data_IF_860635767227
#
_entry.id   IF_860635767227
#
_cell.length_a   1.000
_cell.length_b   1.000
_cell.length_c   1.000
_cell.angle_alpha   90.00
_cell.angle_beta   90.00
_cell.angle_gamma   90.00
#
_symmetry.space_group_name_H-M   'P 1'
#
loop_
_entity.id
_entity.type
_entity.pdbx_description
1 polymer ?
#
# COMPACT_ATOMS: atom_id res chain seq x y z
N UNK A 1 -11.94 10.37 20.93
CA UNK A 1 -10.80 9.39 20.69
C UNK A 1 -11.96 8.74 19.87
N UNK A 2 -12.71 8.13 20.69
CA UNK A 2 -13.05 6.65 20.04
C UNK A 2 -13.78 6.53 18.69
N UNK A 3 -14.25 8.16 18.67
CA UNK A 3 -15.12 8.03 16.99
C UNK A 3 -14.29 8.11 16.06
N UNK A 4 -13.41 9.06 16.21
CA UNK A 4 -12.13 8.94 15.18
C UNK A 4 -11.26 7.45 15.21
N UNK A 5 -11.13 6.95 16.24
CA UNK A 5 -10.71 5.13 15.99
C UNK A 5 -12.00 4.42 15.31
N UNK A 6 -13.21 4.52 15.34
CA UNK A 6 -13.92 3.88 14.78
C UNK A 6 -14.32 4.42 13.02
N UNK A 7 -14.21 6.20 13.12
CA UNK A 7 -14.39 6.44 11.57
C UNK A 7 -13.15 5.64 11.18
N UNK A 8 -11.52 5.70 10.81
CA UNK A 8 -10.71 4.81 10.98
C UNK A 8 -10.84 3.68 10.18
N UNK A 9 -11.61 3.03 11.22
CA UNK A 9 -11.51 1.38 11.27
C UNK A 9 -12.41 1.34 9.71
N UNK A 10 -14.01 2.10 10.00
CA UNK A 10 -14.36 2.40 8.62
C UNK A 10 -14.11 2.91 7.51
N UNK A 11 -12.99 3.66 7.10
CA UNK A 11 -12.50 4.15 5.94
C UNK A 11 -11.16 2.82 5.51
N UNK A 12 -10.58 1.88 6.78
CA UNK A 12 -9.51 0.86 5.71
C UNK A 12 -10.74 -0.01 5.64
N UNK A 13 -11.50 -0.39 6.09
CA UNK A 13 -12.90 -1.55 5.60
C UNK A 13 -13.22 -1.47 4.21
N UNK A 14 -13.62 -0.01 4.01
CA UNK A 14 -14.09 0.48 2.96
C UNK A 14 -12.76 0.16 1.60
N UNK A 15 -11.73 1.08 2.19
CA UNK A 15 -10.64 0.52 1.33
C UNK A 15 -10.07 -1.65 0.82
N UNK A 16 -10.12 -1.73 1.97
CA UNK A 16 -10.44 -3.41 1.87
C UNK A 16 -11.34 -4.16 0.98
N UNK A 17 -12.61 -3.60 1.36
CA UNK A 17 -14.00 -4.37 -0.07
C UNK A 17 -13.42 -3.88 -1.12
N UNK A 18 -12.84 -2.80 -1.33
CA UNK A 18 -12.85 -1.94 -2.81
C UNK A 18 -11.69 -2.66 -3.61
N UNK A 19 -10.96 -3.06 -2.95
CA UNK A 19 -9.45 -3.29 -3.55
C UNK A 19 -9.51 -5.07 -3.36
N UNK A 20 -10.26 -5.66 -2.61
CA UNK A 20 -10.89 -7.09 -2.62
C UNK A 20 -11.57 -7.35 -3.99
N UNK A 21 -12.86 -6.43 -4.49
CA UNK A 21 -13.35 -7.02 -5.35
C UNK A 21 -12.86 -6.49 -6.76
N UNK A 22 -11.92 -5.92 -6.68
CA UNK A 22 -11.07 -4.96 -7.96
C UNK A 22 -9.78 -6.28 -8.59
N UNK A 23 -9.68 -7.09 -7.00
CA UNK A 23 -8.33 -7.86 -7.58
C UNK A 23 -8.59 -9.61 -7.28
N UNK A 24 -9.95 -9.99 -7.07
CA UNK A 24 -10.35 -10.39 -6.40
C UNK A 24 -9.96 -11.80 -5.63
N UNK A 25 -9.30 -10.93 -4.28
CA UNK A 25 -9.10 -11.52 -3.16
C UNK A 25 -9.64 -11.21 -1.94
N UNK A 26 -9.25 -11.95 -0.96
CA UNK A 26 -9.72 -12.13 0.06
C UNK A 26 -9.50 -10.96 1.14
N UNK A 27 -10.67 -9.70 1.59
CA UNK A 27 -10.32 -8.43 1.98
C UNK A 27 -9.47 -8.73 3.65
N UNK A 28 -9.54 -10.01 3.98
CA UNK A 28 -8.84 -10.00 5.09
C UNK A 28 -7.39 -10.12 4.64
N UNK A 29 -6.57 -10.20 3.31
CA UNK A 29 -5.46 -10.20 3.33
C UNK A 29 -5.27 -8.63 2.35
N UNK A 30 -6.00 -7.87 3.42
CA UNK A 30 -5.36 -6.64 2.90
C UNK A 30 -5.00 -5.86 4.29
N UNK A 31 -3.97 -5.22 4.23
CA UNK A 31 -3.01 -4.63 5.70
C UNK A 31 -3.08 -3.28 5.23
N UNK A 32 -4.01 -2.23 5.34
CA UNK A 32 -3.92 -1.05 5.04
C UNK A 32 -3.41 -0.23 6.32
N UNK A 33 -2.12 0.56 6.06
CA UNK A 33 -1.64 1.53 7.45
C UNK A 33 -1.79 2.63 6.24
N UNK A 34 -2.46 3.34 6.74
CA UNK A 34 -2.90 4.66 6.21
C UNK A 34 -2.01 5.70 7.13
N UNK A 35 -1.39 6.75 6.42
CA UNK A 35 -1.09 8.30 7.69
C UNK A 35 -1.33 9.20 6.87
N UNK A 36 -1.04 10.22 7.74
CA UNK A 36 -2.13 11.96 7.57
C UNK A 36 -1.56 13.02 8.25
N UNK A 37 -2.27 13.96 8.04
CA UNK A 37 -1.89 14.88 9.29
C UNK A 37 -3.29 14.54 10.40
N UNK A 38 -2.37 14.57 11.46
CA UNK A 38 -2.83 14.22 12.74
C UNK A 38 -4.35 15.28 13.09
N UNK A 39 -5.58 14.47 13.32
CA UNK A 39 -6.98 14.92 13.39
C UNK A 39 -7.67 15.17 11.93
N UNK A 40 -6.77 15.13 10.75
CA UNK A 40 -7.57 15.24 9.61
C UNK A 40 -8.03 13.76 9.09
N UNK A 41 -9.31 13.41 8.99
CA UNK A 41 -9.34 12.09 7.78
C UNK A 41 -9.20 12.01 6.36
N UNK A 42 -8.85 10.88 5.97
CA UNK A 42 -8.18 10.82 4.93
C UNK A 42 -9.19 11.53 3.73
N UNK A 43 -8.62 11.64 2.47
CA UNK A 43 -9.30 12.02 1.44
C UNK A 43 -9.98 11.06 0.35
N UNK A 44 -11.27 10.35 1.69
CA UNK A 44 -11.74 9.30 0.75
C UNK A 44 -12.32 8.76 -0.44
N UNK A 45 -12.88 10.03 -0.79
CA UNK A 45 -13.15 10.15 -2.34
C UNK A 45 -12.18 10.37 -3.52
N UNK A 46 -10.80 11.18 -3.16
CA UNK A 46 -9.71 10.65 -4.11
C UNK A 46 -9.05 9.13 -4.09
N UNK A 47 -8.91 9.10 -2.79
CA UNK A 47 -8.34 7.65 -2.52
C UNK A 47 -9.37 6.43 -3.26
N UNK A 48 -10.57 6.29 -3.24
CA UNK A 48 -11.68 5.83 -4.27
C UNK A 48 -11.39 5.91 -5.48
N UNK A 49 -11.38 7.12 -5.75
CA UNK A 49 -11.75 7.72 -7.53
C UNK A 49 -9.88 7.09 -8.19
N UNK A 50 -8.89 7.33 -7.44
CA UNK A 50 -7.26 6.92 -7.58
C UNK A 50 -7.81 5.18 -8.00
N UNK A 51 -8.10 4.37 -6.94
CA UNK A 51 -8.09 3.18 -7.06
C UNK A 51 -8.92 2.21 -8.18
N UNK A 52 -10.32 2.83 -8.51
CA UNK A 52 -10.72 2.73 -9.74
C UNK A 52 -9.98 2.91 -10.78
N UNK A 53 -9.51 3.96 -10.83
CA UNK A 53 -8.64 4.18 -12.13
C UNK A 53 -7.98 4.18 -12.45
N UNK A 54 -7.10 3.12 -11.49
CA UNK A 54 -5.99 2.31 -11.36
C UNK A 54 -5.36 0.71 -11.42
N UNK A 55 -6.82 0.55 -10.68
CA UNK A 55 -7.26 -0.87 -10.54
C UNK A 55 -7.37 -1.23 -11.65
N UNK A 56 -8.48 -0.68 -12.70
CA UNK A 56 -9.31 -0.92 -14.28
C UNK A 56 -7.98 -1.67 -14.76
N UNK A 57 -6.83 -0.74 -14.70
CA UNK A 57 -5.95 -1.57 -15.58
C UNK A 57 -5.04 -2.06 -15.55
N UNK A 58 -5.25 -3.67 -15.85
CA UNK A 58 -4.77 -4.70 -15.31
C UNK A 58 -3.39 -4.16 -15.36
N UNK A 59 -2.22 -4.34 -13.94
CA UNK A 59 -1.06 -4.48 -13.59
C UNK A 59 -0.30 -5.65 -14.40
N UNK A 60 -0.24 -5.99 -15.55
CA UNK A 60 0.54 -7.11 -16.14
C UNK A 60 2.13 -7.39 -15.90
N UNK A 61 2.20 -6.54 -15.38
CA UNK A 61 4.27 -6.31 -15.38
C UNK A 61 4.55 -5.89 -14.10
N UNK A 62 5.83 -6.83 -13.75
CA UNK A 62 6.59 -6.76 -13.00
C UNK A 62 7.60 -5.20 -12.58
N UNK A 63 7.16 -4.60 -13.96
CA UNK A 63 7.81 -3.04 -13.84
C UNK A 63 7.21 -2.09 -12.82
N UNK A 64 5.98 -2.14 -12.67
CA UNK A 64 5.00 -1.21 -12.19
C UNK A 64 5.65 -0.73 -10.18
N UNK A 65 6.73 -2.24 -10.22
CA UNK A 65 6.96 -2.01 -8.38
C UNK A 65 8.23 -0.66 -8.35
N UNK A 66 8.93 -0.79 -9.17
CA UNK A 66 9.71 0.27 -9.40
C UNK A 66 8.99 1.88 -9.85
N UNK A 67 8.01 2.14 -10.60
CA UNK A 67 7.50 2.96 -10.87
C UNK A 67 6.86 3.49 -8.98
N UNK A 68 6.34 2.87 -8.29
CA UNK A 68 5.66 2.64 -7.42
C UNK A 68 6.45 3.06 -6.46
N UNK A 69 7.47 2.28 -5.79
CA UNK A 69 9.01 2.92 -5.55
C UNK A 69 9.67 4.33 -5.64
N UNK A 70 9.65 4.80 -6.85
CA UNK A 70 9.86 6.02 -7.62
C UNK A 70 8.65 7.15 -6.71
N UNK A 71 7.30 6.47 -7.00
CA UNK A 71 6.37 7.25 -6.46
C UNK A 71 6.06 7.98 -5.33
N UNK A 72 6.96 7.14 -4.38
CA UNK A 72 6.75 7.91 -2.65
C UNK A 72 8.24 8.38 -2.20
N UNK A 73 8.94 8.15 -3.11
CA UNK A 73 9.94 8.95 -3.03
C UNK A 73 9.87 10.25 -2.13
N UNK A 74 10.68 11.25 -1.16
CA UNK A 74 10.48 12.47 -1.15
C UNK A 74 11.82 13.07 -1.26
N UNK A 75 13.11 13.28 -0.45
CA UNK A 75 14.08 13.42 -0.32
C UNK A 75 15.36 12.22 -0.07
N UNK A 76 14.38 11.39 -0.78
CA UNK A 76 15.49 9.48 -1.41
C UNK A 76 16.23 10.40 -2.36
N UNK A 77 17.49 9.52 -2.29
CA UNK A 77 18.42 9.72 -3.67
C UNK A 77 18.20 8.63 -4.71
N UNK A 78 17.73 7.65 -4.07
CA UNK A 78 17.63 6.24 -4.73
C UNK A 78 15.99 5.58 -4.52
N UNK A 79 15.43 4.93 -5.31
CA UNK A 79 14.46 4.28 -4.57
C UNK A 79 14.78 2.92 -4.06
N UNK A 80 13.76 2.49 -2.69
CA UNK A 80 14.21 1.41 -2.14
C UNK A 80 13.54 0.36 -2.78
N UNK A 81 13.32 -0.73 -3.01
CA UNK A 81 12.64 -2.23 -3.48
C UNK A 81 13.32 -3.24 -3.70
N UNK A 82 12.77 -3.97 -2.87
CA UNK A 82 13.67 -5.73 -3.45
C UNK A 82 12.54 -6.44 -3.59
N UNK A 83 12.79 -7.58 -4.20
CA UNK A 83 11.83 -8.95 -4.21
C UNK A 83 12.27 -10.25 -4.21
N UNK A 84 12.10 -11.04 -3.15
CA UNK A 84 12.79 -12.09 -2.96
C UNK A 84 11.60 -13.18 -3.37
N UNK A 85 12.20 -14.19 -3.69
CA UNK A 85 11.10 -15.59 -3.75
C UNK A 85 11.66 -17.00 -2.64
N UNK A 86 11.12 -17.45 -2.07
CA UNK A 86 11.35 -18.36 -1.12
C UNK A 86 9.99 -19.42 -0.93
N UNK A 87 10.51 -20.89 -0.74
CA UNK A 87 9.25 -21.83 -0.34
C UNK A 87 9.11 -21.68 1.03
N UNK A 88 7.61 -21.72 1.40
CA UNK A 88 7.25 -22.12 2.84
C UNK A 88 6.32 -23.50 1.88
N UNK A 89 7.10 -24.90 2.96
CA UNK A 89 6.93 -26.01 2.52
C UNK A 89 6.96 -25.99 1.28
N UNK A 90 6.05 -26.75 0.09
CA UNK A 90 6.31 -26.86 -1.00
C UNK A 90 5.78 -25.63 -1.82
N UNK A 91 5.45 -24.82 -1.85
CA UNK A 91 4.38 -23.41 -2.38
C UNK A 91 5.68 -22.62 -2.22
N UNK A 92 6.10 -21.90 -3.93
CA UNK A 92 7.00 -20.89 -4.10
C UNK A 92 6.13 -19.60 -3.40
N UNK A 93 6.44 -18.92 -2.58
CA UNK A 93 6.36 -17.47 -2.28
C UNK A 93 7.48 -15.77 -2.97
N UNK A 94 6.13 -15.28 -3.52
CA UNK A 94 7.24 -14.09 -3.93
C UNK A 94 7.23 -13.14 -2.64
N UNK A 95 8.05 -12.39 -2.42
CA UNK A 95 7.36 -11.34 -1.20
C UNK A 95 8.41 -10.38 -2.21
N UNK A 96 7.49 -9.11 -2.02
CA UNK A 96 8.34 -7.83 -2.59
C UNK A 96 7.74 -6.52 -1.84
N UNK A 97 9.23 -6.13 -1.17
CA UNK A 97 9.01 -4.84 -0.33
C UNK A 97 9.64 -3.62 -1.36
N UNK A 98 8.52 -2.13 -0.65
CA UNK A 98 9.67 -0.96 -1.50
C UNK A 98 9.16 -0.08 -0.09
N UNK A 99 9.81 0.81 -0.11
CA UNK A 99 10.26 1.63 0.84
C UNK A 99 10.91 2.85 0.95
N UNK A 100 10.53 3.74 1.98
CA UNK A 100 11.21 5.23 1.52
C UNK A 100 11.32 5.49 2.99
N UNK A 101 12.63 6.57 2.95
CA UNK A 101 12.99 7.78 3.71
C UNK A 101 14.79 7.89 3.58
N UNK A 102 15.03 8.69 3.90
CA UNK A 102 15.83 9.19 4.05
C UNK A 102 16.93 9.61 4.96
N UNK A 103 17.71 8.89 5.93
CA UNK A 103 18.10 9.36 7.08
C UNK A 103 18.06 10.31 8.15
N UNK A 104 17.01 10.89 8.53
CA UNK A 104 16.75 12.03 8.95
C UNK A 104 16.53 10.96 10.37
N UNK A 105 15.66 10.06 10.37
CA UNK A 105 15.51 9.15 11.89
C UNK A 105 16.68 8.24 12.25
N UNK A 106 17.40 8.07 10.66
CA UNK A 106 18.26 6.90 10.88
C UNK A 106 17.77 5.83 11.20
N UNK A 107 16.53 5.23 10.35
CA UNK A 107 15.89 3.77 10.89
C UNK A 107 16.91 3.18 10.27
N UNK A 108 17.24 1.70 11.19
CA UNK A 108 18.32 0.55 10.45
C UNK A 108 17.82 -0.27 9.98
N UNK A 109 17.14 0.16 8.55
CA UNK A 109 16.12 -0.68 7.28
C UNK A 109 17.35 -0.98 6.16
#
# INVERSE_FOLDING_TARGET
>A
MQELERMELLMQKKINLLLSSKFNINPNSILPFSTGVILQPLPMQRITQAINDNCSKQIKYNSHWIDAAQAIMTTDTIPKAISQKFFLSKHEISCTGIAKGSGMINPNM
#
